data_IF_550764985635
#
_entry.id   IF_550764985635
#
_cell.length_a   1.000
_cell.length_b   1.000
_cell.length_c   1.000
_cell.angle_alpha   90.00
_cell.angle_beta   90.00
_cell.angle_gamma   90.00
#
_symmetry.space_group_name_H-M   'P 1'
#
loop_
_entity.id
_entity.type
_entity.pdbx_description
1 polymer ?
#
# COMPACT_ATOMS: atom_id res chain seq x y z
N UNK A 1 5.76 -15.17 4.59
CA UNK A 1 4.97 -14.38 3.67
C UNK A 1 3.68 -14.51 3.40
N UNK A 2 2.96 -13.41 3.61
CA UNK A 2 1.35 -13.50 3.62
C UNK A 2 1.32 -12.93 1.79
N UNK A 3 0.76 -13.54 1.02
CA UNK A 3 0.66 -13.41 -0.28
C UNK A 3 -1.46 -12.69 0.24
N UNK A 4 -1.40 -11.63 0.12
CA UNK A 4 -2.74 -10.94 0.25
C UNK A 4 -3.13 -11.20 -1.41
N UNK A 5 -4.48 -11.10 -1.49
CA UNK A 5 -5.34 -11.41 -2.86
C UNK A 5 -6.45 -10.10 -2.85
N UNK A 6 -6.36 -8.80 -3.43
CA UNK A 6 -6.88 -7.65 -3.69
C UNK A 6 -7.83 -8.08 -4.59
N UNK A 7 -9.54 -7.99 -4.24
CA UNK A 7 -10.03 -8.18 -5.50
C UNK A 7 -10.73 -6.54 -6.22
N UNK A 8 -10.09 -5.32 -6.07
CA UNK A 8 -10.14 -4.16 -6.63
C UNK A 8 -8.89 -3.30 -5.91
N UNK A 9 -8.90 -2.15 -6.87
CA UNK A 9 -7.59 -1.60 -6.70
C UNK A 9 -7.79 -0.39 -5.19
N UNK A 10 -8.86 -0.43 -4.56
CA UNK A 10 -9.55 0.29 -3.53
C UNK A 10 -9.00 -0.65 -2.44
N UNK A 11 -8.80 -1.71 -2.08
CA UNK A 11 -8.55 -2.75 -0.94
C UNK A 11 -7.03 -2.99 -1.35
N UNK A 12 -5.86 -2.91 -2.60
CA UNK A 12 -4.80 -2.73 -2.64
C UNK A 12 -4.27 -1.43 -2.16
N UNK A 13 -4.80 -0.33 -2.30
CA UNK A 13 -4.77 0.83 -1.44
C UNK A 13 -4.65 1.23 -0.35
N UNK A 14 -6.00 0.78 0.50
CA UNK A 14 -5.79 0.52 1.53
C UNK A 14 -4.76 -0.08 2.59
N UNK A 15 -4.44 -1.48 2.48
CA UNK A 15 -3.80 -2.59 2.89
C UNK A 15 -2.48 -1.60 2.79
N UNK A 16 -2.21 -1.54 1.19
CA UNK A 16 -0.62 -0.60 1.56
C UNK A 16 -0.47 0.58 2.19
N UNK A 17 -1.73 1.75 2.26
CA UNK A 17 -1.39 2.88 3.26
C UNK A 17 -1.18 1.87 4.22
N UNK A 18 -2.43 0.90 4.55
CA UNK A 18 -1.94 0.57 6.49
C UNK A 18 -0.57 0.31 6.60
N UNK A 19 0.13 -0.22 5.98
CA UNK A 19 1.90 -0.49 6.20
C UNK A 19 2.34 1.08 5.71
N UNK A 20 2.17 1.73 5.32
CA UNK A 20 2.58 3.24 5.57
C UNK A 20 2.45 3.96 7.12
N UNK A 21 1.08 3.83 7.60
CA UNK A 21 0.16 4.25 8.46
C UNK A 21 1.32 3.27 10.07
N UNK A 22 1.05 1.81 9.58
CA UNK A 22 2.01 1.40 10.49
C UNK A 22 3.27 1.59 10.54
N UNK A 23 3.96 1.79 9.98
CA UNK A 23 5.29 2.63 10.47
C UNK A 23 5.61 3.57 10.99
N UNK A 24 4.98 4.26 10.27
CA UNK A 24 4.96 6.12 11.21
C UNK A 24 4.49 5.98 12.67
N UNK A 25 3.43 4.92 13.05
CA UNK A 25 3.20 4.37 14.50
C UNK A 25 4.13 4.45 14.66
N UNK A 26 4.78 2.93 14.38
CA UNK A 26 5.93 2.06 15.08
C UNK A 26 7.31 3.39 15.45
N UNK A 27 7.55 4.48 14.49
CA UNK A 27 7.75 5.43 14.56
C UNK A 27 7.84 6.66 15.86
N UNK A 28 6.80 6.03 16.16
CA UNK A 28 6.24 7.35 17.19
C UNK A 28 6.45 8.85 16.29
N UNK A 29 6.67 9.13 14.68
CA UNK A 29 6.47 10.42 14.33
C UNK A 29 5.27 10.84 14.20
N UNK A 30 6.05 12.61 14.58
CA UNK A 30 4.63 13.21 14.64
C UNK A 30 4.14 13.94 12.90
N UNK A 31 2.96 14.45 12.75
CA UNK A 31 2.72 14.58 11.25
C UNK A 31 3.63 15.16 10.73
N UNK A 32 4.43 15.91 11.30
CA UNK A 32 5.61 17.16 10.52
C UNK A 32 6.50 16.22 10.66
N UNK A 33 6.75 15.04 10.97
CA UNK A 33 8.38 14.59 10.86
C UNK A 33 7.65 13.69 9.56
N UNK A 34 6.42 12.98 9.81
CA UNK A 34 6.25 12.08 8.40
C UNK A 34 6.42 13.02 7.61
N UNK A 35 6.00 14.03 7.40
CA UNK A 35 5.92 14.56 6.52
C UNK A 35 6.80 15.26 5.58
N UNK A 36 8.23 15.24 6.54
CA UNK A 36 9.63 15.50 6.10
C UNK A 36 10.24 14.39 5.39
N UNK A 37 9.83 13.28 6.15
CA UNK A 37 10.58 12.08 5.63
C UNK A 37 10.08 11.59 4.33
N UNK A 38 8.33 11.40 4.49
CA UNK A 38 7.99 10.91 3.00
C UNK A 38 7.84 12.37 2.00
N UNK A 39 8.47 12.96 2.81
CA UNK A 39 8.17 14.81 1.61
C UNK A 39 6.83 14.97 0.63
N UNK A 40 5.92 15.13 1.66
CA UNK A 40 4.75 15.79 1.86
C UNK A 40 4.38 16.58 2.81
N UNK A 41 3.32 17.29 2.15
CA UNK A 41 2.73 18.42 3.31
C UNK A 41 1.93 17.90 4.37
N UNK A 42 1.86 17.99 5.39
CA UNK A 42 1.16 17.79 6.48
C UNK A 42 0.05 17.18 6.36
N UNK A 43 -0.98 17.97 6.08
CA UNK A 43 -2.62 17.18 5.36
C UNK A 43 -2.42 16.25 4.78
N UNK A 44 -1.68 16.07 3.93
CA UNK A 44 -1.84 14.92 2.67
C UNK A 44 -0.86 13.14 4.54
N UNK A 45 -0.45 13.77 5.44
CA UNK A 45 -0.13 13.07 6.34
C UNK A 45 -1.19 12.55 7.03
N UNK A 46 -2.38 13.46 7.18
CA UNK A 46 -3.51 13.27 8.06
C UNK A 46 -4.04 12.40 7.27
N UNK A 47 -4.30 12.13 6.10
CA UNK A 47 -5.23 11.56 5.21
C UNK A 47 -4.28 10.33 4.77
N UNK A 48 -3.07 10.01 5.06
CA UNK A 48 -2.69 8.17 4.95
C UNK A 48 -2.85 7.87 6.75
N UNK A 49 -2.93 8.36 7.58
CA UNK A 49 -3.83 8.02 8.96
C UNK A 49 -5.12 7.47 9.05
N UNK A 50 -5.76 8.32 8.35
CA UNK A 50 -7.28 8.37 7.88
C UNK A 50 -7.05 7.04 6.68
N UNK A 51 -6.80 6.66 6.60
CA UNK A 51 -6.59 5.37 4.91
C UNK A 51 -7.67 6.40 3.81
N UNK A 52 -7.58 7.60 3.45
CA UNK A 52 -8.09 8.25 2.16
C UNK A 52 -7.83 7.86 1.10
N UNK A 53 -7.76 6.47 1.14
CA UNK A 53 -7.52 5.35 -0.71
C UNK A 53 -7.77 6.44 -1.86
N UNK A 54 -9.08 7.45 -2.00
CA UNK A 54 -9.31 7.78 -3.40
C UNK A 54 -8.19 9.23 -3.51
N UNK A 55 -7.72 9.58 -2.17
CA UNK A 55 -6.16 10.41 -2.20
C UNK A 55 -4.88 10.10 -2.99
N UNK A 56 -5.14 9.41 -3.36
CA UNK A 56 -3.60 8.17 -3.38
C UNK A 56 -3.43 7.58 -4.47
N UNK A 57 -3.18 7.86 -5.61
CA UNK A 57 -2.68 6.95 -6.68
C UNK A 57 -1.75 5.31 -6.02
N UNK A 58 -1.26 4.46 -6.88
CA UNK A 58 -1.23 3.37 -6.54
C UNK A 58 0.42 3.88 -6.84
N UNK A 59 0.75 4.63 -7.60
CA UNK A 59 2.48 4.74 -8.27
C UNK A 59 2.82 6.09 -6.93
N UNK A 60 1.65 6.44 -6.23
CA UNK A 60 1.99 7.34 -5.08
C UNK A 60 2.16 6.88 -4.04
N UNK A 61 1.89 5.53 -4.03
CA UNK A 61 1.61 4.70 -2.63
C UNK A 61 2.90 4.19 -2.72
N UNK A 62 3.52 3.24 -3.90
CA UNK A 62 5.04 2.78 -3.98
C UNK A 62 5.91 3.67 -3.79
N UNK A 63 5.76 4.78 -4.57
CA UNK A 63 6.67 6.35 -3.90
C UNK A 63 6.90 6.55 -2.44
N UNK A 64 6.00 6.61 -1.89
CA UNK A 64 6.01 6.33 -0.48
C UNK A 64 6.41 5.02 -0.09
N UNK A 65 6.69 4.06 0.01
CA UNK A 65 6.82 3.10 0.67
C UNK A 65 8.73 2.96 0.29
N UNK A 66 8.96 3.40 -1.04
CA UNK A 66 10.18 3.32 -1.22
C UNK A 66 10.99 4.12 -0.55
N UNK A 67 10.50 5.61 -0.02
CA UNK A 67 11.00 6.54 0.94
C UNK A 67 11.12 6.07 2.37
N UNK A 68 10.21 5.34 2.39
CA UNK A 68 10.11 4.46 3.87
C UNK A 68 11.13 3.29 3.99
N UNK A 69 12.01 3.09 2.65
CA UNK A 69 13.10 1.97 2.34
C UNK A 69 12.42 0.29 2.45
N UNK A 70 11.15 0.61 1.86
CA UNK A 70 10.31 -0.69 1.85
C UNK A 70 10.45 -1.54 0.46
N UNK A 71 11.03 -2.75 0.03
CA UNK A 71 10.84 -3.37 -0.89
C UNK A 71 9.31 -3.95 -1.39
N UNK A 72 8.84 -3.77 -2.39
CA UNK A 72 7.23 -3.92 -2.57
C UNK A 72 7.78 -5.63 -3.79
N UNK A 73 7.05 -6.54 -3.47
CA UNK A 73 6.95 -7.84 -4.39
C UNK A 73 5.48 -7.52 -5.10
N UNK A 74 4.70 -8.34 -5.99
CA UNK A 74 3.77 -7.96 -6.70
C UNK A 74 3.74 -9.42 -7.43
N UNK A 75 2.75 -9.94 -7.13
CA UNK A 75 2.55 -11.43 -7.53
C UNK A 75 0.87 -11.31 -8.61
N UNK A 76 1.10 -11.81 -9.78
CA UNK A 76 -0.19 -11.52 -10.45
C UNK A 76 -0.17 -13.04 -10.69
N UNK A 77 -1.62 -13.19 -10.74
CA UNK A 77 -2.00 -14.65 -11.19
C UNK A 77 -3.06 -14.74 -12.02
N UNK A 78 -3.30 -15.25 -13.06
CA UNK A 78 -4.94 -15.74 -13.49
C UNK A 78 -5.99 -16.01 -12.80
N UNK A 79 -6.75 -15.66 -12.57
CA UNK A 79 -8.04 -16.29 -11.86
C UNK A 79 -8.32 -17.32 -12.57
N UNK A 80 -7.69 -18.99 -11.85
CA UNK A 80 -7.78 -20.17 -12.51
C UNK A 80 -9.46 -20.73 -13.44
N UNK A 81 -9.10 -20.79 -14.32
CA UNK A 81 -10.68 -21.65 -14.59
C UNK A 81 -10.23 -23.14 -14.44
N UNK A 82 -10.91 -23.25 -13.57
CA UNK A 82 -10.78 -24.66 -13.13
C UNK A 82 -9.80 -25.89 -13.97
N UNK A 83 -8.62 -26.04 -13.61
CA UNK A 83 -7.63 -27.22 -14.23
C UNK A 83 -9.23 -28.20 -15.46
N UNK A 84 -8.63 -27.78 -16.86
CA UNK A 84 -9.27 -28.39 -17.78
C UNK A 84 -8.16 -29.81 -17.85
N UNK A 85 -6.76 -30.22 -17.26
CA UNK A 85 -6.49 -31.08 -17.59
C UNK A 85 -7.22 -33.15 -17.06
N UNK A 86 -8.56 -32.88 -17.98
CA UNK A 86 -8.97 -34.08 -18.17
C UNK A 86 -9.55 -33.36 -19.67
N UNK A 87 -8.84 -33.64 -20.84
CA UNK A 87 -8.84 -34.61 -21.90
C UNK A 87 -7.97 -34.97 -22.05
N UNK A 88 -8.16 -36.27 -21.97
CA UNK A 88 -7.79 -37.64 -22.20
C UNK A 88 -8.16 -37.57 -23.81
#
# INVERSE_FOLDING_TARGET
>A
MFVTKWSDKNKARAELLSVIKGIIKANNWTQAKAANVLKLDQPKISLIKNLKVKEFSLERIFLLLSRLNCEVEIMVKRKGNLDKSNYS
#
